data_IF_507608113556
#
_entry.id   IF_507608113556
#
_cell.length_a   1.000
_cell.length_b   1.000
_cell.length_c   1.000
_cell.angle_alpha   90.00
_cell.angle_beta   90.00
_cell.angle_gamma   90.00
#
_symmetry.space_group_name_H-M   'P 1'
#
loop_
_entity.id
_entity.type
_entity.pdbx_description
1 polymer ?
#
# COMPACT_ATOMS: atom_id res chain seq x y z
N UNK A 1 5.28 2.57 16.63
CA UNK A 1 4.51 3.33 17.09
C UNK A 1 4.25 3.53 18.22
N UNK A 2 3.60 4.41 19.09
CA UNK A 2 3.57 4.82 20.36
C UNK A 2 1.52 4.68 20.47
N UNK A 3 1.53 4.04 21.02
CA UNK A 3 -0.10 3.39 20.86
C UNK A 3 -0.76 4.69 21.50
N UNK A 4 -1.25 5.87 20.93
CA UNK A 4 -2.24 6.82 21.60
C UNK A 4 -3.93 6.11 21.66
N UNK A 5 -3.89 5.82 22.40
CA UNK A 5 -5.48 5.26 23.18
C UNK A 5 -6.55 6.20 22.91
N UNK A 6 -7.10 6.29 21.72
CA UNK A 6 -8.26 7.05 21.59
C UNK A 6 -9.57 6.47 22.87
N UNK A 7 -10.31 7.27 23.61
CA UNK A 7 -10.90 6.86 24.65
C UNK A 7 -12.93 6.77 24.21
N UNK A 8 -13.11 7.42 22.98
CA UNK A 8 -14.51 7.38 22.38
C UNK A 8 -14.82 5.96 21.79
N UNK A 9 -16.24 5.65 22.06
CA UNK A 9 -16.30 4.89 21.20
C UNK A 9 -16.35 5.03 19.33
N UNK A 10 -16.09 4.40 18.55
CA UNK A 10 -16.01 4.15 17.53
C UNK A 10 -14.68 5.43 17.06
N UNK A 11 -13.82 6.34 17.93
CA UNK A 11 -12.30 6.80 18.13
C UNK A 11 -11.67 5.59 17.26
N UNK A 12 -10.85 6.26 16.04
CA UNK A 12 -9.45 5.40 16.18
C UNK A 12 -8.28 6.38 16.14
N UNK A 13 -7.32 6.19 16.46
CA UNK A 13 -5.65 7.08 16.18
C UNK A 13 -5.52 6.42 14.26
N UNK A 14 -5.97 7.74 13.54
CA UNK A 14 -5.47 7.63 12.36
C UNK A 14 -3.93 8.40 11.97
N UNK A 15 -3.32 7.88 10.82
CA UNK A 15 -2.19 8.74 10.43
C UNK A 15 -2.92 10.06 9.88
N UNK A 16 -2.48 11.48 9.88
CA UNK A 16 -2.49 12.31 9.51
C UNK A 16 -2.04 13.12 8.78
N UNK A 17 -0.35 12.19 8.23
CA UNK A 17 0.37 12.11 7.43
C UNK A 17 0.92 10.67 6.98
N UNK A 18 2.16 10.46 6.10
CA UNK A 18 2.57 9.62 5.75
C UNK A 18 3.84 8.80 6.63
N UNK A 19 3.95 10.27 7.35
CA UNK A 19 5.03 9.70 8.24
C UNK A 19 4.44 9.02 9.68
N UNK A 20 3.37 8.93 9.89
CA UNK A 20 2.19 7.95 10.76
C UNK A 20 2.54 8.19 12.16
N UNK A 21 2.63 9.61 12.20
CA UNK A 21 1.93 10.29 13.11
C UNK A 21 0.50 10.63 13.33
N UNK A 22 0.34 9.77 14.42
CA UNK A 22 -0.94 9.35 14.57
C UNK A 22 -1.96 10.59 15.28
N UNK A 23 -2.95 11.15 14.61
CA UNK A 23 -4.20 11.89 15.65
C UNK A 23 -5.56 11.04 15.70
N UNK A 24 -6.02 11.14 17.26
CA UNK A 24 -7.65 10.47 17.48
C UNK A 24 -8.48 11.17 16.61
N UNK A 25 -9.25 10.58 15.59
CA UNK A 25 -10.34 11.06 14.98
C UNK A 25 -11.97 10.44 15.49
N UNK A 26 -12.75 11.49 15.94
CA UNK A 26 -14.06 10.79 15.96
C UNK A 26 -14.78 10.32 14.87
N UNK A 27 -15.58 9.15 14.82
CA UNK A 27 -16.70 8.53 13.70
C UNK A 27 -17.49 7.87 14.10
N UNK A 28 -17.90 7.34 13.62
CA UNK A 28 -19.39 6.35 13.24
C UNK A 28 -18.65 5.23 13.75
N UNK A 29 -17.44 4.63 13.65
CA UNK A 29 -17.15 3.63 13.94
C UNK A 29 -15.37 3.81 13.72
N UNK A 30 -14.80 2.50 14.19
CA UNK A 30 -13.30 2.02 13.54
C UNK A 30 -13.46 0.93 12.33
N UNK A 31 -12.72 1.69 11.79
CA UNK A 31 -11.95 0.83 10.53
C UNK A 31 -11.43 -0.72 10.41
N UNK A 32 -10.43 -0.66 12.04
CA UNK A 32 -10.24 -2.37 12.10
C UNK A 32 -10.40 -2.87 13.18
N UNK A 33 -10.94 -2.31 14.23
CA UNK A 33 -11.80 -2.85 15.20
C UNK A 33 -13.71 -3.18 14.75
N UNK A 34 -14.37 -2.68 13.30
CA UNK A 34 -15.25 -2.61 12.73
C UNK A 34 -16.60 -2.69 14.23
N UNK A 35 -16.55 -1.94 14.45
CA UNK A 35 -17.88 -1.93 15.51
C UNK A 35 -19.01 -0.82 15.30
N UNK A 36 -19.57 -1.42 14.70
CA UNK A 36 -21.04 -0.58 14.18
C UNK A 36 -21.54 -0.69 15.18
N UNK A 37 -22.29 -0.32 14.91
CA UNK A 37 -23.84 -0.83 16.11
C UNK A 37 -24.39 -1.93 15.34
N UNK A 38 -24.41 -2.24 14.40
CA UNK A 38 -25.35 -3.19 13.27
C UNK A 38 -24.13 -4.16 13.21
N UNK A 39 -24.42 -5.45 13.79
CA UNK A 39 -23.31 -6.27 13.90
C UNK A 39 -22.93 -6.87 12.55
N UNK A 40 -23.87 -6.69 11.16
CA UNK A 40 -23.80 -6.87 10.21
C UNK A 40 -23.00 -6.16 9.06
N UNK A 41 -23.37 -4.82 9.81
CA UNK A 41 -22.53 -3.64 8.80
C UNK A 41 -21.13 -3.43 9.58
N UNK A 42 -20.50 -3.38 8.33
CA UNK A 42 -18.92 -2.83 8.23
C UNK A 42 -18.61 -1.37 8.16
N UNK A 43 -17.65 -1.14 8.74
CA UNK A 43 -16.96 0.19 8.96
C UNK A 43 -16.12 0.43 7.84
N UNK A 44 -16.42 1.24 6.95
CA UNK A 44 -15.87 1.93 5.86
C UNK A 44 -15.77 3.21 5.84
N UNK A 45 -14.16 3.52 5.15
CA UNK A 45 -14.15 4.93 4.67
C UNK A 45 -14.69 5.45 3.13
N UNK A 46 -15.65 6.74 2.98
CA UNK A 46 -16.18 6.98 2.12
C UNK A 46 -16.32 8.80 2.65
N UNK A 47 -16.25 8.99 0.94
CA UNK A 47 -16.18 10.15 0.56
C UNK A 47 -15.07 10.46 -0.83
N UNK A 48 -15.81 11.75 -1.30
CA UNK A 48 -15.03 11.96 -3.13
C UNK A 48 -14.20 13.10 -2.94
N UNK A 49 -13.76 13.48 -1.92
CA UNK A 49 -13.03 15.35 -1.70
C UNK A 49 -12.33 14.94 -0.46
N UNK A 50 -11.40 15.90 -0.12
CA UNK A 50 -10.79 16.08 0.95
C UNK A 50 -11.66 16.55 2.70
N UNK A 51 -12.69 16.75 2.07
CA UNK A 51 -13.89 17.88 2.97
C UNK A 51 -14.84 16.78 3.51
N UNK A 52 -15.07 15.53 2.78
CA UNK A 52 -16.32 14.94 2.82
C UNK A 52 -15.52 13.54 3.65
N UNK A 53 -14.45 13.18 3.66
CA UNK A 53 -13.72 11.73 4.11
C UNK A 53 -14.60 11.40 5.36
N UNK A 54 -15.12 10.26 5.63
CA UNK A 54 -15.86 10.29 7.03
C UNK A 54 -15.48 8.66 7.27
N UNK A 55 -16.11 7.71 8.41
CA UNK A 55 -15.93 6.33 8.43
C UNK A 55 -17.56 6.57 8.56
N UNK A 56 -18.22 5.62 8.11
CA UNK A 56 -19.84 5.24 7.90
C UNK A 56 -19.99 3.49 8.32
N UNK A 57 -20.88 3.31 9.05
CA UNK A 57 -21.36 2.00 9.01
C UNK A 57 -22.44 2.03 7.53
N UNK A 58 -22.36 0.71 7.01
CA UNK A 58 -22.45 0.10 5.71
C UNK A 58 -22.91 -1.27 5.65
N UNK A 59 -24.12 -2.03 5.01
CA UNK A 59 -24.15 -3.01 4.99
C UNK A 59 -23.09 -3.66 4.39
N UNK A 60 -22.44 -4.43 5.28
CA UNK A 60 -21.08 -5.68 4.84
C UNK A 60 -21.10 -6.14 3.34
N UNK A 61 -19.96 -5.80 2.51
CA UNK A 61 -20.31 -6.86 1.39
C UNK A 61 -19.97 -8.08 1.47
N UNK A 62 -19.99 -9.26 0.40
CA UNK A 62 -19.72 -10.62 0.37
C UNK A 62 -18.46 -11.04 -0.30
N UNK A 63 -17.46 -9.96 -0.89
CA UNK A 63 -16.72 -10.07 -1.36
C UNK A 63 -15.09 -10.19 -0.14
N UNK A 64 -14.76 -11.28 -0.41
CA UNK A 64 -13.30 -11.60 0.41
C UNK A 64 -12.21 -11.23 0.05
N UNK A 65 -11.24 -10.91 0.84
CA UNK A 65 -9.86 -10.19 0.48
C UNK A 65 -9.44 -10.55 -0.82
N UNK A 66 -8.62 -9.59 -1.50
CA UNK A 66 -8.06 -9.83 -3.10
C UNK A 66 -9.42 -10.16 -3.90
N UNK A 67 -10.25 -10.35 -3.83
CA UNK A 67 -11.51 -10.30 -4.66
C UNK A 67 -11.74 -9.22 -5.55
N UNK A 68 -11.91 -9.40 -7.12
CA UNK A 68 -12.43 -8.26 -7.42
C UNK A 68 -13.85 -7.11 -7.00
N UNK A 69 -13.43 -6.04 -6.56
CA UNK A 69 -14.46 -5.17 -6.20
C UNK A 69 -14.89 -3.76 -7.44
N UNK A 70 -15.92 -2.76 -7.12
CA UNK A 70 -16.40 -1.69 -8.06
C UNK A 70 -15.73 -0.56 -7.07
N UNK A 71 -14.49 0.29 -7.46
CA UNK A 71 -14.03 0.91 -7.25
C UNK A 71 -15.13 2.22 -7.12
N UNK A 72 -15.74 2.67 -5.84
CA UNK A 72 -16.90 3.87 -5.62
C UNK A 72 -17.03 4.13 -4.82
N UNK A 73 -16.98 5.38 -4.85
CA UNK A 73 -16.79 6.28 -3.27
C UNK A 73 -18.25 5.88 -1.78
N UNK A 74 -19.00 5.29 -2.39
CA UNK A 74 -19.91 4.49 -2.13
C UNK A 74 -19.96 2.90 -1.92
N UNK A 75 -19.15 2.19 -2.70
CA UNK A 75 -18.92 0.68 -2.44
C UNK A 75 -19.05 -0.11 -1.41
N UNK A 76 -19.61 -1.06 -1.48
CA UNK A 76 -20.46 -2.09 -0.55
C UNK A 76 -19.77 -3.60 -1.16
N UNK A 77 -18.89 -4.01 -1.53
CA UNK A 77 -18.34 -4.90 -2.81
C UNK A 77 -18.24 -5.72 -1.75
N UNK A 78 -17.39 -5.42 -0.74
CA UNK A 78 -16.32 -5.67 0.10
C UNK A 78 -16.95 -6.42 1.56
N UNK A 79 -16.33 -7.53 2.15
CA UNK A 79 -16.66 -8.37 3.38
C UNK A 79 -16.46 -7.05 4.62
N UNK A 80 -16.61 -7.24 5.69
CA UNK A 80 -16.27 -6.53 6.68
C UNK A 80 -15.36 -6.39 6.87
N UNK A 81 -14.32 -5.14 7.45
CA UNK A 81 -12.81 -5.32 7.49
C UNK A 81 -12.22 -4.76 6.62
N UNK A 82 -12.99 -4.69 4.87
CA UNK A 82 -12.24 -4.73 3.96
C UNK A 82 -12.53 -3.15 3.05
N UNK A 83 -11.73 -2.79 2.05
CA UNK A 83 -12.35 -1.75 1.67
C UNK A 83 -11.53 -1.93 0.31
N UNK A 84 -12.94 -1.40 -0.84
CA UNK A 84 -12.22 -1.46 -2.44
C UNK A 84 -11.19 -0.68 -3.12
N UNK A 85 -9.85 -1.05 -2.74
CA UNK A 85 -9.03 -0.15 -3.68
C UNK A 85 -8.35 -1.22 -4.50
N UNK A 86 -8.19 -0.37 -6.27
CA UNK A 86 -7.41 -0.54 -7.46
C UNK A 86 -8.24 -1.96 -7.83
N UNK A 87 -9.58 -1.74 -7.48
CA UNK A 87 -10.90 -2.75 -7.70
C UNK A 87 -10.44 -4.05 -7.03
N UNK A 88 -9.60 -4.40 -5.82
CA UNK A 88 -9.79 -5.11 -5.08
C UNK A 88 -9.62 -5.23 -3.76
N UNK A 89 -11.20 -6.13 -3.09
CA UNK A 89 -11.10 -5.41 -1.56
C UNK A 89 -9.84 -6.25 -0.53
N UNK A 90 -9.34 -4.94 -0.39
CA UNK A 90 -8.00 -4.90 0.86
C UNK A 90 -8.26 -4.70 1.99
N UNK A 91 -7.78 -5.23 3.02
CA UNK A 91 -7.93 -5.43 4.54
C UNK A 91 -7.31 -4.38 5.41
N UNK A 92 -7.93 -3.45 5.94
CA UNK A 92 -7.40 -2.29 6.93
C UNK A 92 -6.91 -2.84 7.83
N UNK A 93 -6.00 -1.63 8.31
CA UNK A 93 -4.84 -2.09 9.11
C UNK A 93 -4.18 -1.39 10.27
N UNK A 94 -3.48 -1.41 11.18
CA UNK A 94 -3.13 -0.40 11.70
C UNK A 94 -1.40 0.20 12.22
N UNK A 95 -1.16 -1.88 12.01
CA UNK A 95 0.62 -2.49 12.66
C UNK A 95 0.42 -3.66 11.36
N UNK A 96 1.95 -3.85 10.80
CA UNK A 96 2.27 -4.72 10.26
C UNK A 96 1.15 -6.26 11.15
N UNK A 97 1.39 -6.58 11.93
CA UNK A 97 0.54 -7.77 12.65
C UNK A 97 -0.90 -8.34 12.42
N UNK A 98 -1.77 -6.88 12.15
CA UNK A 98 -2.83 -7.11 12.03
C UNK A 98 -3.28 -7.59 9.65
N UNK A 99 -2.14 -7.45 9.39
CA UNK A 99 -1.95 -8.22 8.05
C UNK A 99 -1.72 -9.66 8.20
N UNK A 100 -0.83 -10.29 9.29
CA UNK A 100 -0.70 -11.92 9.45
C UNK A 100 0.39 -11.90 8.32
N UNK A 101 0.86 -13.33 8.13
CA UNK A 101 2.25 -13.60 7.39
C UNK A 101 2.38 -13.09 5.86
N UNK A 102 3.22 -12.37 5.77
CA UNK A 102 3.70 -11.68 4.33
C UNK A 102 2.92 -10.46 4.01
N UNK A 103 2.18 -9.85 5.02
CA UNK A 103 0.95 -8.53 5.00
C UNK A 103 2.37 -7.50 5.69
N UNK A 104 2.04 -6.12 5.05
CA UNK A 104 2.54 -5.03 6.07
C UNK A 104 1.68 -3.74 5.47
N UNK A 105 1.21 -3.18 6.77
CA UNK A 105 0.27 -1.70 7.04
C UNK A 105 0.38 -1.42 6.00
N UNK A 106 0.82 -0.25 5.36
CA UNK A 106 1.53 0.31 4.51
C UNK A 106 0.72 1.52 3.51
N UNK A 107 -0.38 1.05 2.84
CA UNK A 107 -1.14 2.02 1.83
C UNK A 107 -1.85 2.77 2.79
N UNK A 108 -1.23 4.34 2.91
CA UNK A 108 -2.34 5.26 3.41
C UNK A 108 -3.48 5.79 2.27
N UNK A 109 -4.53 5.35 2.81
CA UNK A 109 -5.44 5.75 1.82
C UNK A 109 -6.41 7.09 2.36
N UNK A 110 -6.52 8.01 1.57
CA UNK A 110 -6.49 9.28 1.87
C UNK A 110 -6.47 10.32 0.40
N UNK A 111 -7.41 11.05 0.16
CA UNK A 111 -8.15 11.99 -0.73
C UNK A 111 -6.80 13.04 -0.57
N UNK A 112 -6.18 13.79 -1.92
CA UNK A 112 -5.18 14.68 -1.54
C UNK A 112 -5.76 15.92 -0.65
N UNK A 113 -5.27 16.36 0.83
CA UNK A 113 -5.50 17.18 1.84
C UNK A 113 -6.80 16.96 2.20
N UNK A 114 -7.18 15.80 2.56
CA UNK A 114 -7.96 15.25 3.75
C UNK A 114 -7.41 15.18 4.87
N UNK A 115 -7.72 15.74 6.06
CA UNK A 115 -7.20 15.62 7.45
C UNK A 115 -6.77 14.34 8.04
N UNK A 116 -7.36 13.35 7.36
CA UNK A 116 -6.80 11.55 7.93
C UNK A 116 -7.39 10.54 7.23
N UNK A 117 -6.33 9.36 6.83
CA UNK A 117 -7.04 8.37 6.09
C UNK A 117 -6.44 7.31 6.84
N UNK A 118 -6.73 6.24 6.05
CA UNK A 118 -6.25 4.39 6.84
C UNK A 118 -5.64 4.20 6.42
N UNK A 119 -4.81 3.14 6.91
CA UNK A 119 -3.60 2.18 6.52
C UNK A 119 -4.29 0.89 6.21
N UNK A 120 -4.41 -0.04 4.66
CA UNK A 120 -4.73 -1.36 4.77
C UNK A 120 -3.05 -1.83 4.14
N UNK A 121 -4.00 -3.29 4.56
CA UNK A 121 -2.70 -4.08 4.38
C UNK A 121 -2.29 -4.34 3.05
N UNK A 122 -1.03 -4.63 2.96
CA UNK A 122 -0.65 -5.16 1.54
C UNK A 122 0.24 -6.32 1.57
N UNK A 123 -0.42 -6.99 0.75
CA UNK A 123 0.32 -8.36 1.25
C UNK A 123 1.28 -8.04 -0.32
N UNK A 124 2.32 -8.80 0.09
CA UNK A 124 3.54 -9.01 -0.85
C UNK A 124 2.85 -9.90 -1.92
N UNK A 125 1.81 -9.80 -2.85
CA UNK A 125 1.54 -10.85 -3.89
C UNK A 125 2.81 -11.05 -4.63
N UNK A 126 2.98 -12.42 -4.39
CA UNK A 126 4.54 -13.00 -4.65
C UNK A 126 4.98 -12.57 -6.41
N UNK A 127 4.91 -11.50 -6.50
CA UNK A 127 5.49 -11.10 -7.84
C UNK A 127 6.42 -11.31 -8.02
N UNK A 128 7.43 -11.66 -8.76
CA UNK A 128 8.85 -11.67 -8.76
C UNK A 128 9.42 -10.37 -9.29
N UNK A 129 10.41 -8.60 -8.68
CA UNK A 129 10.80 -7.74 -9.49
C UNK A 129 11.79 -7.98 -10.37
N UNK A 130 12.17 -9.23 -11.18
CA UNK A 130 12.96 -9.36 -11.94
C UNK A 130 12.25 -10.11 -12.66
N UNK A 131 10.96 -10.90 -13.13
CA UNK A 131 9.93 -11.69 -13.82
C UNK A 131 9.21 -10.62 -14.12
N UNK A 132 8.54 -9.67 -13.43
CA UNK A 132 7.51 -8.55 -13.49
C UNK A 132 6.03 -9.28 -13.66
N UNK A 133 5.92 -10.11 -13.22
CA UNK A 133 5.07 -11.60 -13.58
C UNK A 133 3.35 -11.27 -12.34
N UNK A 134 3.23 -9.64 -12.64
CA UNK A 134 1.91 -9.32 -12.42
C UNK A 134 1.06 -9.88 -13.16
N UNK A 135 -0.06 -10.16 -12.62
CA UNK A 135 -1.63 -10.13 -13.66
C UNK A 135 -2.28 -9.83 -14.23
N UNK A 136 -2.07 -8.25 -14.33
CA UNK A 136 -2.38 -7.06 -15.11
C UNK A 136 -1.11 -6.83 -16.02
N UNK A 137 -1.41 -7.01 -17.23
CA UNK A 137 -0.34 -6.72 -18.16
C UNK A 137 0.24 -5.37 -17.72
N UNK A 138 -0.32 -4.12 -17.16
CA UNK A 138 -0.42 -2.47 -17.19
C UNK A 138 0.46 -2.45 -15.45
N UNK A 139 0.21 -3.55 -14.70
CA UNK A 139 0.99 -3.21 -13.46
C UNK A 139 2.22 -4.46 -13.43
N UNK A 140 3.38 -3.47 -12.60
CA UNK A 140 4.59 -3.76 -12.39
C UNK A 140 4.68 -4.47 -11.10
N UNK A 141 5.98 -5.80 -10.76
CA UNK A 141 6.24 -5.79 -9.60
C UNK A 141 7.42 -4.72 -8.67
N UNK A 142 6.99 -3.79 -7.78
CA UNK A 142 7.57 -3.04 -7.29
C UNK A 142 7.66 -3.91 -5.86
N UNK A 143 9.21 -3.44 -5.38
CA UNK A 143 9.55 -3.54 -3.82
C UNK A 143 9.14 -2.79 -2.49
N UNK A 144 8.51 -3.22 -1.97
CA UNK A 144 7.52 -2.32 -0.87
C UNK A 144 8.03 -2.71 0.57
N UNK A 145 7.79 -1.68 1.72
CA UNK A 145 8.00 -2.16 2.95
C UNK A 145 8.18 -4.05 3.60
N UNK A 146 6.58 -4.23 2.65
CA UNK A 146 6.56 -5.40 3.44
C UNK A 146 6.91 -6.82 2.43
N UNK A 147 7.97 -6.33 1.16
CA UNK A 147 7.94 -6.90 0.17
C UNK A 147 7.48 -7.02 -1.30
N UNK A 148 7.52 -7.60 -2.29
CA UNK A 148 7.10 -7.10 -3.63
C UNK A 148 5.65 -7.10 -3.71
N UNK A 149 5.17 -6.17 -4.53
CA UNK A 149 3.86 -6.35 -4.73
C UNK A 149 3.33 -5.77 -6.11
N UNK A 150 2.25 -6.17 -6.96
CA UNK A 150 1.95 -5.66 -8.24
C UNK A 150 0.99 -4.01 -7.84
N UNK A 151 1.41 -3.33 -8.68
CA UNK A 151 0.75 -2.25 -8.96
C UNK A 151 1.19 -1.25 -9.97
N UNK A 152 0.12 -0.41 -10.43
CA UNK A 152 -0.06 0.29 -11.80
C UNK A 152 1.35 1.15 -11.84
N UNK A 153 2.00 0.42 -13.38
CA UNK A 153 3.20 1.16 -13.42
C UNK A 153 2.61 2.48 -14.10
N UNK A 154 4.16 3.36 -13.92
CA UNK A 154 4.23 4.42 -14.13
C UNK A 154 4.82 4.96 -15.61
N UNK A 155 4.81 6.18 -15.98
CA UNK A 155 5.67 6.88 -17.57
C UNK A 155 7.08 7.06 -16.86
N UNK A 156 7.78 7.36 -16.23
CA UNK A 156 9.02 7.77 -15.60
C UNK A 156 10.00 6.72 -16.10
N UNK A 157 10.46 7.28 -17.20
CA UNK A 157 11.54 6.62 -17.71
C UNK A 157 13.30 6.44 -16.85
N UNK A 158 14.09 5.10 -16.56
CA UNK A 158 15.03 4.67 -16.18
C UNK A 158 16.22 6.33 -16.36
N UNK A 159 16.64 6.23 -15.32
CA UNK A 159 17.57 7.64 -14.76
C UNK A 159 17.02 8.44 -14.19
N UNK A 160 15.48 8.65 -14.42
CA UNK A 160 14.97 10.22 -14.08
C UNK A 160 14.52 10.40 -12.92
N UNK A 161 14.13 11.41 -12.02
CA UNK A 161 13.75 11.61 -10.68
C UNK A 161 12.57 10.78 -10.56
N UNK A 162 12.19 10.68 -8.85
CA UNK A 162 10.96 9.91 -8.53
C UNK A 162 10.43 10.21 -7.25
N UNK A 163 9.66 9.55 -6.71
CA UNK A 163 9.18 10.07 -5.26
C UNK A 163 8.54 8.94 -4.51
N UNK A 164 7.95 7.97 -5.61
CA UNK A 164 7.29 7.03 -5.19
C UNK A 164 7.76 5.57 -6.03
N UNK A 165 7.95 4.45 -5.75
CA UNK A 165 8.72 3.36 -5.91
C UNK A 165 7.37 3.03 -7.83
N UNK A 166 6.43 3.27 -7.72
CA UNK A 166 5.52 2.83 -8.92
C UNK A 166 5.36 3.57 -9.73
N UNK A 167 6.38 4.99 -9.65
CA UNK A 167 6.56 6.23 -10.70
C UNK A 167 7.23 5.76 -11.68
N UNK A 168 7.59 4.67 -11.58
CA UNK A 168 9.24 4.44 -12.40
C UNK A 168 8.39 3.04 -13.82
N UNK A 169 8.71 3.11 -14.57
CA UNK A 169 7.98 2.12 -16.17
C UNK A 169 8.19 0.79 -15.15
N UNK A 170 7.89 0.08 -15.86
CA UNK A 170 7.55 -1.40 -15.36
C UNK A 170 9.07 -2.10 -15.14
N UNK A 171 9.17 -2.72 -14.47
CA UNK A 171 10.67 -3.31 -14.35
C UNK A 171 11.93 -2.41 -13.79
N UNK A 172 11.41 -1.38 -13.39
CA UNK A 172 12.21 -0.43 -12.60
C UNK A 172 11.55 -0.16 -11.34
N UNK A 173 12.17 0.43 -10.14
CA UNK A 173 11.49 1.34 -9.28
C UNK A 173 12.56 2.45 -8.58
N UNK A 174 11.73 3.53 -7.94
CA UNK A 174 12.12 4.34 -7.60
C UNK A 174 13.73 4.19 -6.86
N UNK A 175 14.69 4.07 -6.57
CA UNK A 175 15.45 4.07 -5.59
C UNK A 175 16.94 4.49 -5.40
N UNK A 176 16.99 5.21 -4.02
CA UNK A 176 17.53 5.93 -3.84
C UNK A 176 19.49 5.75 -3.71
N UNK A 177 20.15 6.66 -4.19
CA UNK A 177 21.83 6.62 -4.41
C UNK A 177 22.09 6.68 -3.14
N UNK A 178 23.21 6.37 -2.84
CA UNK A 178 24.33 6.65 -1.46
C UNK A 178 24.26 8.04 -0.68
N UNK A 179 23.76 8.99 -1.76
CA UNK A 179 23.57 10.42 -1.24
C UNK A 179 22.21 10.37 -0.97
N UNK A 180 21.30 9.60 -1.38
CA UNK A 180 19.91 9.94 -1.16
C UNK A 180 19.12 10.60 -2.07
N UNK A 181 19.79 10.97 -3.03
CA UNK A 181 18.91 11.07 -4.20
C UNK A 181 18.37 9.55 -5.50
N UNK A 182 16.53 9.93 -5.11
CA UNK A 182 15.86 8.67 -5.86
C UNK A 182 15.83 9.11 -7.45
N UNK A 183 16.18 8.13 -8.06
CA UNK A 183 15.51 7.68 -9.46
C UNK A 183 15.01 6.47 -9.65
N UNK A 184 14.48 6.29 -10.87
CA UNK A 184 14.24 5.41 -11.37
C UNK A 184 15.27 4.35 -12.11
N UNK A 185 15.36 3.10 -11.45
CA UNK A 185 16.51 2.30 -11.50
C UNK A 185 15.89 1.11 -11.70
N UNK A 186 16.67 0.63 -12.35
CA UNK A 186 16.25 -0.88 -13.07
C UNK A 186 16.52 -1.59 -12.10
N UNK A 187 15.69 -2.65 -12.20
CA UNK A 187 15.54 -3.91 -11.46
C UNK A 187 17.18 -5.09 -12.02
N UNK A 188 17.84 -5.54 -11.45
CA UNK A 188 18.73 -6.52 -12.03
C UNK A 188 18.74 -7.70 -10.96
N UNK A 189 19.97 -8.41 -11.47
CA UNK A 189 19.67 -10.31 -11.23
C UNK A 189 21.49 -10.29 -10.30
N UNK A 190 21.58 -10.38 -9.32
CA UNK A 190 22.69 -10.09 -8.38
C UNK A 190 23.62 -11.25 -9.29
N UNK A 191 23.05 -12.11 -9.33
CA UNK A 191 24.16 -13.80 -9.57
C UNK A 191 24.75 -13.58 -11.47
N UNK A 192 24.18 -12.55 -11.72
CA UNK A 192 24.95 -12.10 -13.66
C UNK A 192 23.29 -12.56 -14.13
N UNK A 193 22.37 -13.73 -14.17
CA UNK A 193 21.18 -13.71 -15.36
C UNK A 193 20.50 -12.08 -15.36
N UNK A 194 19.64 -12.72 -16.14
CA UNK A 194 18.42 -11.55 -16.57
C UNK A 194 17.58 -11.20 -15.00
N UNK A 195 17.08 -10.02 -15.53
CA UNK A 195 17.60 -8.89 -16.00
C UNK A 195 18.65 -8.30 -15.58
N UNK A 196 19.76 -8.17 -16.50
CA UNK A 196 21.09 -7.39 -16.41
C UNK A 196 20.72 -5.57 -16.57
N UNK A 197 21.98 -5.23 -16.01
CA UNK A 197 21.76 -3.70 -16.25
C UNK A 197 22.34 -3.46 -17.64
N UNK A 198 21.29 -2.49 -17.98
CA UNK A 198 21.96 -1.83 -19.67
C UNK A 198 22.92 -0.62 -19.65
N UNK A 199 23.29 -0.08 -18.25
CA UNK A 199 23.82 0.53 -17.79
C UNK A 199 24.76 0.94 -16.16
N UNK A 200 26.08 0.72 -16.02
CA UNK A 200 26.18 0.70 -14.36
C UNK A 200 26.47 -0.76 -13.68
N UNK A 201 26.44 -0.42 -12.36
CA UNK A 201 26.61 -2.06 -12.13
C UNK A 201 25.35 -2.23 -10.92
N UNK A 202 25.08 -3.92 -10.88
CA UNK A 202 23.82 -4.14 -10.04
C UNK A 202 24.21 -4.32 -8.67
N UNK A 203 23.50 -3.09 -8.03
CA UNK A 203 24.25 -3.13 -6.45
C UNK A 203 22.98 -3.88 -5.93
N UNK A 204 23.10 -4.32 -4.86
CA UNK A 204 22.58 -5.44 -3.92
C UNK A 204 21.02 -4.70 -3.33
N UNK A 205 20.08 -4.46 -3.14
CA UNK A 205 19.32 -4.19 -2.40
C UNK A 205 18.80 -4.71 -1.02
N UNK A 206 18.31 -3.85 -0.39
CA UNK A 206 18.19 -4.03 1.02
C UNK A 206 16.38 -3.46 1.44
N UNK A 207 15.49 -4.33 2.14
CA UNK A 207 14.68 -4.34 2.72
C UNK A 207 14.59 -2.74 3.95
N UNK A 208 13.73 -2.56 4.39
CA UNK A 208 13.40 -1.31 5.77
C UNK A 208 14.43 -1.98 6.63
N UNK A 209 14.36 -3.57 6.88
CA UNK A 209 14.90 -3.84 8.41
C UNK A 209 16.41 -4.00 7.87
N UNK A 210 17.02 -3.49 6.44
CA UNK A 210 18.56 -4.10 5.96
C UNK A 210 18.86 -5.14 5.49
N UNK A 211 18.30 -5.92 5.47
CA UNK A 211 18.23 -7.38 5.00
C UNK A 211 18.13 -7.60 3.55
N UNK A 212 19.46 -8.19 2.48
CA UNK A 212 19.51 -8.47 1.19
C UNK A 212 17.99 -9.69 0.43
N UNK A 213 17.31 -8.61 -0.62
CA UNK A 213 16.54 -8.94 -1.39
C UNK A 213 16.21 -10.17 -1.83
N UNK A 214 17.87 -10.65 -2.14
CA UNK A 214 17.83 -11.34 -3.26
C UNK A 214 18.34 -10.85 -4.81
N UNK A 215 17.92 -9.10 -4.97
CA UNK A 215 18.46 -8.91 -6.31
C UNK A 215 18.82 -7.50 -6.24
N UNK A 216 19.14 -6.85 -7.08
CA UNK A 216 19.75 -5.88 -6.80
C UNK A 216 18.96 -4.35 -7.91
N UNK A 217 19.57 -3.26 -7.74
CA UNK A 217 19.24 -2.35 -8.50
C UNK A 217 20.03 -1.57 -9.19
N UNK A 218 19.84 -1.12 -10.56
CA UNK A 218 21.10 -0.77 -11.26
C UNK A 218 21.51 0.75 -11.20
N UNK A 219 22.63 0.89 -10.57
CA UNK A 219 23.29 1.99 -10.54
C UNK A 219 24.51 2.71 -11.03
#
# INVERSE_FOLDING_TARGET
MQSQTCTTAGDQCLPVNQQGMGQCFAGACNTVAQNCPTATDACVLRGTSPTDLMRTCAAAGTKTQGQACTETATSTDCAKGLQCLNNKCEKYCNTDPDCGAGGSCAVFLQPQGAPFGAFICLYATSCDPLAQNCANAAEGCYLLSGGPGCFMAGTTAVGMACQSANQCVKGSGCLGDQQGNPACRQFCNLDGGAPTCGSGMCNPLANQAGMPVGFGGCF
#
